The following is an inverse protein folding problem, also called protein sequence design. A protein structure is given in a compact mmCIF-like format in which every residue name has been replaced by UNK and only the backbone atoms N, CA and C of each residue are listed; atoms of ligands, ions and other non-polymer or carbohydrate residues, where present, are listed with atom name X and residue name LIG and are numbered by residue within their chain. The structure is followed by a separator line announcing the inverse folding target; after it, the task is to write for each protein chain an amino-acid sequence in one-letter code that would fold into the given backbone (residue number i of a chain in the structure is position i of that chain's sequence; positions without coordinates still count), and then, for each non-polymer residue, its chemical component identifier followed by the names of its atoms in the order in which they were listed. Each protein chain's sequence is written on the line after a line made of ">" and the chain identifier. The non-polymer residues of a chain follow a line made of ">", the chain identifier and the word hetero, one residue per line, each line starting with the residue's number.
data_IF_322998851095
#
_entry.id   IF_322998851095
#
_cell.length_a   1.000
_cell.length_b   1.000
_cell.length_c   1.000
_cell.angle_alpha   90.00
_cell.angle_beta   90.00
_cell.angle_gamma   90.00
#
_symmetry.space_group_name_H-M   'P 1'
#
loop_
_entity.id
_entity.type
_entity.pdbx_description
1 polymer ?
#
# COMPACT_ATOMS: atom_id res chain seq x y z
N UNK A 1 0.29 -23.01 -2.05
CA UNK A 1 -0.26 -22.50 -0.99
C UNK A 1 -1.57 -23.87 -1.02
N UNK A 2 -2.22 -23.99 0.22
CA UNK A 2 -3.55 -24.88 0.42
C UNK A 2 -4.61 -24.07 0.05
N UNK A 3 -5.20 -24.90 -0.93
CA UNK A 3 -7.26 -24.81 -0.91
C UNK A 3 -8.22 -24.84 0.61
N UNK A 4 -8.76 -24.12 0.77
CA UNK A 4 -9.54 -23.76 1.57
C UNK A 4 -10.36 -25.77 2.12
N UNK A 5 -10.38 -26.77 1.27
CA UNK A 5 -10.73 -27.84 1.44
C UNK A 5 -9.88 -28.65 2.45
N UNK A 6 -8.42 -28.41 1.31
CA UNK A 6 -7.09 -28.96 2.02
C UNK A 6 -6.88 -28.68 3.53
N UNK A 7 -7.38 -27.34 3.75
CA UNK A 7 -7.04 -26.72 5.47
C UNK A 7 -8.36 -27.20 6.07
N UNK A 8 -9.43 -27.43 5.36
CA UNK A 8 -10.79 -28.07 6.45
C UNK A 8 -10.26 -29.43 6.48
N UNK A 9 -9.59 -30.35 5.99
CA UNK A 9 -9.15 -31.88 5.75
C UNK A 9 -7.67 -31.84 6.78
N UNK A 10 -7.09 -31.13 6.62
CA UNK A 10 -6.29 -30.74 7.92
C UNK A 10 -6.75 -30.17 9.11
N UNK A 11 -7.89 -29.74 9.70
CA UNK A 11 -8.23 -29.45 10.62
C UNK A 11 -8.98 -30.53 11.61
N UNK A 12 -9.59 -31.03 10.71
CA UNK A 12 -10.40 -32.28 10.74
C UNK A 12 -9.43 -33.48 11.52
N UNK A 13 -8.19 -33.46 10.57
CA UNK A 13 -7.42 -34.52 10.84
C UNK A 13 -6.15 -34.85 12.15
N UNK A 14 -6.80 -33.22 12.90
CA UNK A 14 -5.73 -32.95 14.02
C UNK A 14 -7.16 -32.68 15.06
N UNK A 15 -8.24 -33.01 14.92
CA UNK A 15 -9.89 -32.44 15.95
C UNK A 15 -9.01 -33.10 16.66
N UNK A 16 -9.22 -34.52 17.03
CA UNK A 16 -9.16 -34.91 18.17
C UNK A 16 -7.92 -34.81 19.15
N UNK A 17 -6.84 -35.04 18.27
CA UNK A 17 -5.63 -35.01 19.26
C UNK A 17 -4.73 -33.61 19.25
N UNK A 18 -4.94 -33.53 18.84
CA UNK A 18 -4.25 -31.55 19.48
C UNK A 18 -5.47 -30.97 19.37
N UNK A 19 -6.56 -30.56 18.91
CA UNK A 19 -7.42 -29.18 18.88
C UNK A 19 -8.46 -29.55 20.03
N UNK A 20 -8.78 -30.46 20.36
CA UNK A 20 -9.57 -31.06 21.90
C UNK A 20 -8.89 -30.82 23.11
N UNK A 21 -7.64 -31.83 22.86
CA UNK A 21 -6.38 -31.64 23.75
C UNK A 21 -5.91 -29.97 24.12
N UNK A 22 -5.78 -29.30 22.99
CA UNK A 22 -5.51 -27.80 23.37
C UNK A 22 -6.05 -27.19 23.92
N UNK A 23 -7.89 -27.45 23.84
CA UNK A 23 -8.80 -27.09 24.39
C UNK A 23 -9.12 -27.64 26.22
N UNK A 24 -9.04 -28.71 26.21
CA UNK A 24 -9.28 -28.92 27.61
C UNK A 24 -8.33 -28.62 28.70
N UNK A 25 -6.87 -28.98 28.35
CA UNK A 25 -5.53 -28.96 28.98
C UNK A 25 -4.76 -28.33 28.28
N UNK A 26 -4.26 -27.18 28.28
CA UNK A 26 -3.81 -25.81 27.44
C UNK A 26 -2.40 -25.88 28.46
N UNK A 27 -2.44 -26.31 29.30
CA UNK A 27 -1.10 -26.48 30.48
C UNK A 27 -0.40 -27.75 30.32
N UNK A 28 -1.33 -28.54 30.50
CA UNK A 28 -0.51 -29.99 30.92
C UNK A 28 -0.87 -31.00 29.98
N UNK A 29 -1.50 -30.38 28.79
CA UNK A 29 -1.32 -31.56 27.64
C UNK A 29 -0.48 -31.41 26.67
N UNK A 30 -0.51 -31.73 25.23
CA UNK A 30 0.37 -31.73 24.44
C UNK A 30 1.10 -30.30 23.83
N UNK A 31 0.05 -29.20 23.96
CA UNK A 31 0.21 -27.94 24.00
C UNK A 31 0.56 -27.46 22.49
N UNK A 32 -0.12 -28.18 21.51
CA UNK A 32 -0.28 -27.85 20.11
C UNK A 32 -0.12 -26.38 19.53
N UNK A 33 -1.40 -25.62 20.36
CA UNK A 33 -1.47 -25.00 19.95
C UNK A 33 -0.28 -23.48 20.68
N UNK A 34 0.55 -23.85 21.37
CA UNK A 34 1.93 -22.41 20.98
C UNK A 34 3.10 -22.96 20.18
N UNK A 35 2.88 -24.22 19.32
CA UNK A 35 3.45 -24.24 18.77
C UNK A 35 3.33 -23.43 17.02
N UNK A 36 2.13 -22.90 16.91
CA UNK A 36 1.84 -22.18 15.76
C UNK A 36 1.98 -20.27 15.97
N UNK A 37 1.44 -19.84 14.76
CA UNK A 37 2.07 -17.61 14.49
C UNK A 37 1.56 -17.42 15.46
N UNK A 38 0.23 -17.91 15.45
CA UNK A 38 -1.06 -17.21 16.60
C UNK A 38 -1.28 -17.47 17.40
N UNK A 39 -0.63 -18.31 18.45
CA UNK A 39 -0.93 -19.66 19.57
C UNK A 39 -2.17 -18.70 20.07
N UNK A 40 -2.39 -17.93 20.63
CA UNK A 40 -3.82 -17.49 21.70
C UNK A 40 -4.69 -17.35 21.14
N UNK A 41 -4.95 -16.99 19.90
CA UNK A 41 -5.65 -17.03 19.15
C UNK A 41 -6.23 -18.20 18.36
N UNK A 42 -5.38 -19.11 18.48
CA UNK A 42 -5.36 -20.68 18.13
C UNK A 42 -6.14 -21.61 19.28
N UNK A 43 -5.68 -21.19 20.64
CA UNK A 43 -6.31 -21.76 22.00
C UNK A 43 -7.81 -21.06 22.07
N UNK A 44 -8.06 -19.96 21.83
CA UNK A 44 -9.61 -19.35 21.91
C UNK A 44 -10.12 -19.93 20.67
N UNK A 45 -9.00 -20.05 19.58
CA UNK A 45 -10.98 -21.17 18.51
C UNK A 45 -10.69 -22.62 18.98
N UNK A 46 -9.84 -23.23 19.49
CA UNK A 46 -9.66 -24.68 19.54
C UNK A 46 -10.85 -24.49 20.72
N UNK A 47 -10.85 -23.63 21.38
CA UNK A 47 -11.77 -24.00 22.79
C UNK A 47 -13.54 -23.43 22.42
N UNK A 48 -13.64 -22.58 21.22
CA UNK A 48 -14.90 -22.28 20.53
C UNK A 48 -15.54 -23.66 19.61
N UNK A 49 -14.25 -24.10 18.93
CA UNK A 49 -14.98 -25.58 18.21
C UNK A 49 -15.21 -26.74 19.43
N UNK A 50 -14.45 -26.63 20.40
CA UNK A 50 -14.60 -27.68 21.18
C UNK A 50 -16.51 -27.56 22.08
N UNK A 51 -16.68 -26.30 22.14
CA UNK A 51 -17.92 -25.77 22.71
C UNK A 51 -18.65 -26.17 21.31
N UNK A 52 -18.83 -26.05 20.12
CA UNK A 52 -19.69 -25.86 19.40
C UNK A 52 -19.90 -27.81 19.26
N UNK A 53 -18.74 -28.26 19.13
CA UNK A 53 -18.96 -29.95 18.81
C UNK A 53 -19.45 -30.60 20.29
N UNK A 54 -19.60 -30.20 21.38
CA UNK A 54 -20.24 -30.55 22.65
C UNK A 54 -21.62 -29.72 22.88
N UNK A 55 -21.92 -29.12 22.25
CA UNK A 55 -23.30 -28.31 22.58
C UNK A 55 -24.52 -29.43 21.92
N UNK A 56 -24.33 -30.61 21.63
CA UNK A 56 -25.19 -31.45 21.51
C UNK A 56 -25.68 -31.18 19.55
N UNK A 57 -25.66 -29.95 19.74
CA UNK A 57 -26.44 -29.50 18.07
C UNK A 57 -25.43 -28.64 17.36
N UNK A 58 -24.12 -28.57 16.89
CA UNK A 58 -23.11 -28.00 16.73
C UNK A 58 -23.75 -26.79 15.85
N UNK A 59 -24.96 -26.91 14.73
CA UNK A 59 -25.27 -25.80 13.63
C UNK A 59 -26.53 -24.92 14.81
N UNK A 60 -26.63 -25.55 15.69
CA UNK A 60 -27.02 -24.03 16.69
C UNK A 60 -26.68 -23.62 17.75
N UNK A 61 -25.30 -24.02 17.63
CA UNK A 61 -24.77 -22.93 18.80
C UNK A 61 -24.39 -22.21 18.48
N UNK A 62 -24.68 -20.97 19.28
CA UNK A 62 -24.59 -19.37 19.35
C UNK A 62 -22.58 -19.42 19.85
N UNK A 63 -22.23 -18.84 18.31
CA UNK A 63 -20.54 -18.85 18.57
C UNK A 63 -20.57 -17.19 18.83
N UNK A 64 -19.60 -17.53 19.74
CA UNK A 64 -19.19 -15.43 20.00
C UNK A 64 -17.60 -15.01 19.03
N UNK A 65 -17.19 -16.07 18.61
CA UNK A 65 -15.70 -16.09 17.86
C UNK A 65 -15.44 -15.39 17.00
N UNK A 66 -14.98 -14.19 16.18
CA UNK A 66 -14.71 -13.79 15.76
C UNK A 66 -13.78 -14.64 14.05
N UNK A 67 -14.09 -14.67 13.35
CA UNK A 67 -13.50 -15.31 11.80
C UNK A 67 -13.21 -13.96 10.91
N UNK A 68 -11.63 -14.34 11.07
CA UNK A 68 -10.91 -13.04 10.51
C UNK A 68 -11.16 -13.59 8.97
N UNK A 69 -11.25 -12.62 7.69
CA UNK A 69 -10.82 -12.99 6.04
C UNK A 69 -10.12 -11.57 5.73
N UNK A 70 -8.83 -11.58 5.07
CA UNK A 70 -7.46 -11.21 4.81
C UNK A 70 -7.08 -11.16 3.76
N UNK A 71 -6.76 -9.56 2.85
CA UNK A 71 -6.16 -9.46 1.97
C UNK A 71 -5.16 -9.70 1.41
N UNK A 72 -4.71 -10.78 0.84
CA UNK A 72 -3.43 -11.50 0.53
C UNK A 72 -2.19 -10.12 0.73
N UNK A 73 -2.35 -9.86 -0.04
CA UNK A 73 -1.50 -8.33 -0.32
C UNK A 73 -2.12 -7.56 -0.98
N UNK A 74 -3.23 -6.53 0.04
CA UNK A 74 -4.15 -5.40 -0.06
C UNK A 74 -3.63 -4.14 -1.26
N UNK A 75 -2.85 -3.48 -1.10
CA UNK A 75 -2.41 -2.68 -1.98
C UNK A 75 -1.54 -2.87 -3.06
N UNK A 76 -1.72 -4.37 -3.43
CA UNK A 76 -1.27 -4.78 -4.90
C UNK A 76 -2.35 -4.93 -5.29
N UNK A 77 -3.64 -5.58 -4.32
CA UNK A 77 -4.64 -5.66 -5.44
C UNK A 77 -5.38 -3.97 -5.69
N UNK A 78 -5.03 -3.29 -4.79
CA UNK A 78 -5.86 -1.97 -5.46
C UNK A 78 -5.03 -1.30 -6.43
N UNK A 79 -3.77 -1.64 -6.14
CA UNK A 79 -2.91 -1.18 -7.88
C UNK A 79 -3.03 -1.75 -9.33
N UNK A 80 -3.08 -3.42 -8.81
CA UNK A 80 -3.79 -4.14 -9.77
C UNK A 80 -5.05 -3.75 -10.40
N UNK A 81 -6.03 -3.54 -10.05
CA UNK A 81 -7.64 -3.08 -10.31
C UNK A 81 -7.53 -1.95 -10.85
N UNK A 82 -6.63 -1.05 -10.38
CA UNK A 82 -6.57 0.29 -10.80
C UNK A 82 -5.49 0.56 -12.08
N UNK A 83 -4.47 -0.18 -12.46
CA UNK A 83 -4.11 -0.50 -13.50
C UNK A 83 -4.50 -1.78 -14.12
N UNK A 84 -5.39 -2.11 -14.32
CA UNK A 84 -6.48 -3.67 -14.87
C UNK A 84 -5.51 -4.02 -15.32
N UNK A 85 -3.99 -4.81 -14.73
CA UNK A 85 -3.30 -5.87 -14.99
C UNK A 85 -3.47 -7.13 -14.59
N UNK A 86 -4.09 -7.95 -15.51
CA UNK A 86 -4.15 -9.43 -15.38
C UNK A 86 -3.04 -9.98 -15.22
N UNK A 87 -2.13 -9.93 -15.57
CA UNK A 87 -0.65 -10.81 -14.44
C UNK A 87 -0.38 -10.15 -12.89
N UNK A 88 -0.57 -8.95 -12.63
CA UNK A 88 -0.61 -8.77 -11.38
C UNK A 88 -1.90 -8.87 -10.33
N UNK A 89 -3.12 -8.95 -10.88
CA UNK A 89 -4.56 -9.41 -10.58
C UNK A 89 -4.28 -10.69 -10.26
N UNK A 90 -4.07 -11.53 -10.92
CA UNK A 90 -3.72 -12.98 -10.51
C UNK A 90 -2.49 -13.34 -9.68
N UNK A 91 -1.73 -12.75 -9.39
CA UNK A 91 -0.61 -13.10 -8.89
C UNK A 91 -1.20 -12.50 -7.08
N UNK A 92 -2.04 -11.75 -7.17
CA UNK A 92 -2.87 -11.09 -5.62
C UNK A 92 -4.18 -11.19 -5.49
N UNK A 93 -4.70 -12.94 -5.98
CA UNK A 93 -5.98 -13.48 -5.80
C UNK A 93 -6.80 -12.79 -6.47
N UNK A 94 -6.78 -11.86 -7.29
CA UNK A 94 -8.14 -11.32 -7.83
C UNK A 94 -8.93 -11.93 -8.97
N UNK A 95 -8.36 -12.48 -9.83
CA UNK A 95 -8.83 -13.75 -10.27
C UNK A 95 -8.98 -14.85 -9.63
N UNK A 96 -10.61 -15.80 -10.48
CA UNK A 96 -10.47 -16.86 -9.43
C UNK A 96 -9.92 -17.98 -9.94
N UNK A 97 -8.89 -18.48 -8.61
CA UNK A 97 -8.04 -19.69 -8.89
C UNK A 97 -8.47 -21.01 -7.82
N UNK A 98 -8.04 -22.10 -8.14
CA UNK A 98 -8.19 -23.24 -7.46
C UNK A 98 -7.86 -23.57 -6.22
N UNK A 99 -6.50 -22.68 -6.19
CA UNK A 99 -5.61 -22.47 -5.19
C UNK A 99 -5.17 -21.16 -4.74
N UNK A 100 -4.50 -20.53 -3.85
CA UNK A 100 -4.69 -19.47 -3.35
C UNK A 100 -3.02 -19.07 -4.02
N UNK A 101 -2.98 -17.91 -4.59
CA UNK A 101 -1.74 -17.48 -5.32
C UNK A 101 -1.46 -16.63 -4.36
N UNK A 102 0.98 -17.47 -4.11
CA UNK A 102 1.29 -16.59 -2.63
C UNK A 102 2.81 -15.65 -4.08
N UNK A 103 1.99 -14.01 -3.92
CA UNK A 103 2.82 -13.16 -4.57
C UNK A 103 4.41 -13.02 -4.00
N UNK A 104 4.70 -13.73 -2.44
CA UNK A 104 5.56 -13.24 -2.02
C UNK A 104 6.69 -14.79 -2.73
N UNK A 105 6.00 -15.66 -2.55
CA UNK A 105 6.66 -16.98 -3.31
C UNK A 105 6.97 -16.85 -4.54
N UNK A 106 6.61 -16.21 -5.41
CA UNK A 106 7.14 -15.79 -7.05
C UNK A 106 7.38 -14.91 -6.70
N UNK A 107 8.06 -13.76 -5.94
CA UNK A 107 8.87 -12.83 -6.13
C UNK A 107 10.14 -13.88 -5.72
N UNK A 108 10.19 -14.71 -4.28
CA UNK A 108 11.69 -15.29 -4.07
C UNK A 108 12.06 -16.78 -4.92
N UNK A 109 11.05 -17.10 -6.43
CA UNK A 109 11.46 -18.10 -6.95
C UNK A 109 11.98 -17.24 -8.54
N UNK A 110 11.50 -15.54 -8.81
CA UNK A 110 12.14 -14.52 -9.80
C UNK A 110 13.73 -14.01 -9.11
N UNK A 111 13.77 -13.56 -7.53
CA UNK A 111 14.89 -13.66 -6.88
C UNK A 111 15.85 -14.22 -6.84
N UNK A 112 15.63 -15.81 -6.15
CA UNK A 112 16.64 -16.71 -7.18
C UNK A 112 16.92 -17.30 -8.29
N UNK A 113 16.18 -16.97 -9.43
CA UNK A 113 16.24 -17.34 -10.70
C UNK A 113 17.67 -16.17 -10.76
N UNK A 114 17.71 -14.82 -10.80
CA UNK A 114 18.46 -13.89 -10.76
C UNK A 114 19.98 -13.89 -10.04
N UNK A 115 19.43 -14.50 -8.63
CA UNK A 115 20.88 -15.03 -8.19
C UNK A 115 21.79 -16.44 -8.59
N UNK A 116 20.87 -17.17 -9.17
CA UNK A 116 21.52 -18.22 -9.81
C UNK A 116 22.44 -17.57 -11.12
N UNK A 117 21.95 -16.99 -11.89
CA UNK A 117 22.84 -16.41 -12.73
C UNK A 117 24.00 -15.10 -12.52
N UNK A 118 23.60 -14.96 -11.44
CA UNK A 118 24.73 -13.36 -10.84
C UNK A 118 25.90 -14.77 -10.07
N UNK A 119 25.69 -15.52 -9.80
CA UNK A 119 26.37 -16.83 -9.10
C UNK A 119 27.05 -17.36 -10.53
N UNK A 120 26.29 -17.95 -11.53
CA UNK A 120 26.88 -18.62 -12.68
C UNK A 120 28.22 -17.55 -13.44
N UNK A 121 28.27 -16.15 -13.10
CA UNK A 121 29.24 -15.46 -13.49
C UNK A 121 30.20 -14.70 -12.36
N UNK A 122 29.95 -15.62 -11.49
CA UNK A 122 31.02 -15.33 -10.54
C UNK A 122 30.51 -14.77 -9.44
N UNK A 123 29.76 -13.77 -9.03
CA UNK A 123 29.38 -12.79 -8.19
C UNK A 123 29.33 -13.26 -6.82
N UNK A 124 30.60 -12.75 -5.92
CA UNK A 124 30.44 -13.43 -4.64
C UNK A 124 29.63 -13.44 -3.70
N UNK A 125 28.41 -12.19 -4.51
CA UNK A 125 27.17 -12.24 -2.84
C UNK A 125 26.13 -12.89 -3.26
N UNK A 126 25.94 -13.63 -4.37
CA UNK A 126 25.29 -14.10 -5.09
C UNK A 126 24.97 -15.71 -5.02
N UNK A 127 26.54 -16.28 -4.56
CA UNK A 127 26.96 -17.44 -4.19
C UNK A 127 26.29 -17.68 -2.83
N UNK A 128 27.01 -16.53 -1.74
CA UNK A 128 26.98 -16.52 -0.85
C UNK A 128 25.41 -16.59 -0.13
N UNK A 129 24.18 -16.07 -0.99
CA UNK A 129 22.84 -16.04 -0.63
C UNK A 129 22.22 -17.37 -0.74
N UNK A 130 22.62 -18.58 -1.72
CA UNK A 130 22.53 -19.76 -1.58
C UNK A 130 22.04 -20.63 -0.52
N UNK A 131 20.73 -20.92 -0.79
CA UNK A 131 19.64 -21.35 0.30
C UNK A 131 18.97 -20.20 1.08
N UNK A 132 19.58 -18.82 1.47
CA UNK A 132 18.86 -18.01 2.00
C UNK A 132 17.39 -16.92 1.55
N UNK A 133 17.79 -17.47 0.33
CA UNK A 133 16.30 -16.18 -0.33
C UNK A 133 15.62 -17.16 0.29
N UNK A 134 14.52 -17.03 1.26
CA UNK A 134 13.17 -17.70 1.52
C UNK A 134 11.73 -16.63 1.73
N UNK A 135 10.72 -16.96 1.46
CA UNK A 135 9.61 -16.39 1.68
C UNK A 135 9.42 -15.21 3.06
N UNK A 136 10.18 -15.86 4.18
CA UNK A 136 9.94 -15.15 5.28
C UNK A 136 11.03 -14.03 5.06
N UNK A 137 11.99 -13.99 4.51
CA UNK A 137 13.02 -13.17 4.28
C UNK A 137 12.60 -11.81 3.11
N UNK A 138 11.76 -11.93 2.58
CA UNK A 138 11.32 -11.27 1.87
C UNK A 138 9.84 -10.43 1.78
N UNK A 139 8.95 -11.22 2.15
CA UNK A 139 8.02 -10.93 2.70
C UNK A 139 7.55 -9.38 3.08
N UNK A 140 8.25 -9.19 3.99
CA UNK A 140 7.75 -7.59 4.55
C UNK A 140 8.64 -6.40 4.00
N UNK A 141 9.43 -6.73 3.30
CA UNK A 141 9.70 -6.17 2.13
C UNK A 141 8.66 -5.73 0.99
N UNK A 142 8.40 -6.88 0.39
CA UNK A 142 7.39 -6.85 -0.87
C UNK A 142 5.90 -6.31 -0.30
N UNK A 143 5.56 -6.53 0.95
CA UNK A 143 4.15 -5.69 1.48
C UNK A 143 4.56 -4.54 1.94
N UNK A 144 5.82 -4.03 2.13
CA UNK A 144 5.75 -2.49 2.57
C UNK A 144 6.33 -1.53 1.32
N UNK A 145 6.77 -2.26 0.31
CA UNK A 145 6.86 -1.55 -0.92
C UNK A 145 5.95 -0.66 -1.48
N UNK A 146 4.69 -0.92 -1.73
CA UNK A 146 3.53 -1.03 -2.22
C UNK A 146 2.96 0.10 -1.37
N UNK A 147 3.43 0.34 -0.02
CA UNK A 147 2.98 1.17 0.89
C UNK A 147 4.36 2.57 1.13
N UNK A 148 5.09 2.61 0.05
CA UNK A 148 6.50 3.59 -0.04
C UNK A 148 7.41 3.69 0.50
N UNK A 149 7.64 2.08 1.12
CA UNK A 149 9.50 1.90 1.33
C UNK A 149 10.45 1.97 0.83
N UNK A 150 11.14 3.03 1.16
CA UNK A 150 12.28 3.20 0.29
C UNK A 150 13.50 1.94 0.10
N UNK A 151 14.48 1.72 -0.89
CA UNK A 151 15.31 0.72 -0.96
C UNK A 151 16.39 0.85 0.07
N UNK A 152 16.68 1.89 0.83
CA UNK A 152 17.06 1.86 2.13
C UNK A 152 16.28 1.26 3.52
N UNK A 153 15.10 1.92 3.66
CA UNK A 153 14.07 0.64 4.32
C UNK A 153 13.80 -0.86 4.35
N UNK A 154 13.82 -0.88 3.08
CA UNK A 154 13.72 -2.18 2.58
C UNK A 154 15.23 -3.03 2.74
N UNK A 155 16.17 -2.62 2.51
CA UNK A 155 17.79 -2.97 3.13
C UNK A 155 17.88 -3.52 4.38
N UNK A 156 17.23 -2.40 5.09
CA UNK A 156 17.08 -2.50 7.13
C UNK A 156 16.50 -4.04 6.97
N UNK A 157 15.10 -3.69 6.67
CA UNK A 157 14.35 -4.80 6.45
C UNK A 157 14.56 -6.90 6.30
N UNK A 158 15.44 -6.51 5.14
CA UNK A 158 15.90 -7.91 4.41
C UNK A 158 17.20 -8.09 5.58
N UNK A 159 18.03 -7.24 6.09
CA UNK A 159 19.54 -7.43 6.67
C UNK A 159 18.57 -7.75 8.21
N UNK A 160 17.62 -7.22 8.74
CA UNK A 160 17.33 -7.82 10.41
C UNK A 160 16.63 -9.57 9.81
N UNK A 161 16.00 -9.73 8.73
CA UNK A 161 15.24 -11.30 8.39
C UNK A 161 16.71 -12.23 8.05
N UNK A 162 17.88 -11.39 7.33
CA UNK A 162 19.04 -12.39 7.54
C UNK A 162 19.43 -12.97 8.41
N UNK A 163 20.06 -11.78 9.21
CA UNK A 163 20.29 -11.69 10.58
C UNK A 163 19.78 -12.97 11.64
N UNK A 164 18.69 -12.91 11.82
CA UNK A 164 17.67 -14.01 12.16
C UNK A 164 17.52 -15.55 11.23
N UNK A 165 18.27 -15.31 10.10
CA UNK A 165 18.21 -16.38 9.79
C UNK A 165 19.57 -17.29 10.20
N UNK A 166 20.66 -16.37 10.32
CA UNK A 166 22.16 -17.36 10.89
C UNK A 166 23.14 -16.57 9.92
N UNK A 167 22.78 -15.36 8.72
CA UNK A 167 23.67 -15.21 7.85
C UNK A 167 24.96 -14.74 8.72
N UNK A 168 26.19 -14.52 7.86
CA UNK A 168 27.16 -13.77 8.38
C UNK A 168 27.05 -12.63 8.50
N UNK A 169 27.46 -11.89 10.21
CA UNK A 169 27.69 -10.30 9.93
C UNK A 169 28.35 -9.79 9.01
N UNK A 170 29.21 -10.38 8.95
CA UNK A 170 30.51 -9.59 7.80
C UNK A 170 29.99 -8.79 6.49
N UNK A 171 29.24 -9.50 5.94
CA UNK A 171 28.49 -9.87 4.49
C UNK A 171 27.03 -9.14 4.65
N UNK A 172 26.58 -9.03 5.56
CA UNK A 172 24.80 -8.87 5.83
C UNK A 172 24.87 -7.64 5.08
N UNK A 173 25.31 -6.25 5.00
CA UNK A 173 24.77 -5.22 4.18
C UNK A 173 24.88 -5.37 2.57
N UNK A 174 26.06 -6.12 1.81
CA UNK A 174 26.27 -6.35 0.59
C UNK A 174 25.08 -7.42 0.65
N UNK A 175 24.92 -8.29 0.94
CA UNK A 175 23.76 -9.41 0.89
C UNK A 175 22.39 -8.43 0.57
N UNK A 176 21.65 -7.82 2.02
CA UNK A 176 21.04 -7.30 1.77
C UNK A 176 20.61 -6.04 1.00
N UNK A 177 21.58 -5.42 0.52
CA UNK A 177 22.09 -4.38 -0.82
C UNK A 177 21.43 -4.78 -2.10
N UNK A 178 22.00 -6.48 -2.42
CA UNK A 178 21.51 -7.14 -3.80
C UNK A 178 20.68 -7.64 -3.40
N UNK A 179 19.87 -8.50 -2.80
CA UNK A 179 18.57 -8.85 -2.52
C UNK A 179 17.65 -7.86 -2.52
N UNK A 180 17.73 -6.36 -2.04
CA UNK A 180 17.12 -5.64 -2.32
C UNK A 180 16.43 -4.69 -3.66
N UNK A 181 17.59 -4.77 -3.89
CA UNK A 181 17.60 -4.64 -5.63
C UNK A 181 16.90 -5.67 -6.59
N UNK A 182 17.27 -6.85 -6.47
CA UNK A 182 16.83 -8.09 -6.81
C UNK A 182 15.21 -8.42 -6.85
N UNK A 183 14.92 -7.95 -5.52
CA UNK A 183 13.73 -7.95 -5.08
C UNK A 183 12.48 -6.72 -5.86
N UNK A 184 13.20 -5.13 -6.07
CA UNK A 184 12.60 -4.22 -6.49
C UNK A 184 12.86 -4.82 -8.24
N UNK A 185 13.29 -5.31 -8.49
CA UNK A 185 13.46 -5.64 -9.75
C UNK A 185 12.23 -6.76 -10.44
N UNK A 186 12.28 -7.61 -9.24
CA UNK A 186 11.30 -8.83 -9.49
C UNK A 186 10.06 -7.85 -9.38
N UNK A 187 9.47 -7.18 -8.52
CA UNK A 187 8.17 -6.39 -8.27
C UNK A 187 7.64 -5.66 -9.75
N UNK A 188 9.38 -4.68 -9.85
CA UNK A 188 8.63 -3.89 -10.93
C UNK A 188 8.61 -4.72 -12.17
N UNK A 189 8.89 -6.10 -12.71
CA UNK A 189 8.60 -6.79 -13.70
C UNK A 189 7.20 -7.47 -13.66
N UNK A 190 6.89 -7.87 -12.14
CA UNK A 190 5.27 -8.66 -11.85
C UNK A 190 4.41 -7.45 -12.15
N UNK A 191 4.59 -6.50 -11.78
CA UNK A 191 3.56 -5.34 -11.36
C UNK A 191 4.10 -3.73 -12.63
N UNK A 192 3.94 -4.05 -13.83
CA UNK A 192 4.56 -2.67 -14.60
C UNK A 192 3.36 -1.71 -14.33
N UNK A 193 2.00 -1.93 -14.89
CA UNK A 193 1.12 -0.86 -14.88
C UNK A 193 1.10 -0.14 -13.11
N UNK A 194 1.34 -0.92 -11.99
CA UNK A 194 1.35 -0.58 -10.87
C UNK A 194 2.61 0.63 -10.71
N UNK A 195 3.52 -0.13 -11.52
CA UNK A 195 4.48 0.92 -11.05
C UNK A 195 4.47 1.94 -11.93
N UNK A 196 4.01 2.44 -13.14
CA UNK A 196 3.62 3.07 -14.10
C UNK A 196 2.48 4.18 -13.48
N UNK A 197 1.52 3.71 -12.14
CA UNK A 197 0.88 4.66 -11.29
C UNK A 197 1.11 5.33 -10.64
N UNK A 198 2.46 4.19 -9.71
CA UNK A 198 3.11 4.99 -8.70
C UNK A 198 4.35 6.13 -9.22
N UNK A 199 4.56 6.06 -10.61
CA UNK A 199 5.88 7.19 -11.08
C UNK A 199 4.77 8.17 -11.22
N UNK A 200 3.76 7.80 -11.63
CA UNK A 200 2.77 9.15 -12.24
C UNK A 200 2.18 9.85 -10.84
N UNK A 201 1.88 9.16 -10.02
CA UNK A 201 1.42 9.81 -8.42
C UNK A 201 2.41 10.36 -7.80
N UNK A 202 3.97 10.00 -7.79
CA UNK A 202 5.60 10.85 -7.42
C UNK A 202 5.27 12.07 -8.26
N UNK A 203 5.00 12.33 -9.28
CA UNK A 203 5.49 13.44 -10.28
C UNK A 203 4.54 14.34 -9.92
N UNK A 204 3.21 13.97 -9.77
CA UNK A 204 2.03 15.07 -9.66
C UNK A 204 1.83 15.63 -8.22
N UNK A 205 3.06 14.57 -7.01
CA UNK A 205 3.00 15.20 -6.33
C UNK A 205 3.95 15.92 -5.92
N UNK A 206 5.04 15.47 -6.69
CA UNK A 206 6.63 16.68 -6.72
C UNK A 206 5.90 17.84 -7.00
N UNK A 207 5.16 17.70 -8.22
CA UNK A 207 4.76 19.17 -9.18
C UNK A 207 3.91 19.68 -8.19
N UNK A 208 3.32 19.39 -7.25
CA UNK A 208 2.14 20.21 -6.49
C UNK A 208 2.55 20.95 -5.35
N UNK A 209 4.26 20.02 -4.49
CA UNK A 209 4.90 20.58 -3.24
C UNK A 209 5.95 21.48 -4.11
N UNK A 210 6.11 21.22 -5.17
CA UNK A 210 7.74 22.14 -5.29
C UNK A 210 7.27 23.31 -6.48
N UNK A 211 5.91 23.34 -6.97
CA UNK A 211 5.47 24.11 -7.83
C UNK A 211 4.86 25.53 -7.60
N UNK A 212 3.59 24.56 -7.37
CA UNK A 212 2.35 25.06 -6.54
C UNK A 212 2.55 25.61 -4.94
N UNK A 213 3.64 24.69 -4.22
CA UNK A 213 3.98 25.45 -3.29
C UNK A 213 2.43 24.95 -1.97
N UNK A 214 2.00 24.33 -2.03
CA UNK A 214 0.54 23.19 -1.29
C UNK A 214 1.11 22.27 -1.35
N UNK A 215 0.21 21.61 -0.49
CA UNK A 215 0.30 20.11 0.19
C UNK A 215 -0.15 19.93 -0.70
N UNK A 216 -0.28 18.33 -1.05
CA UNK A 216 -0.90 17.44 -1.88
C UNK A 216 -2.11 16.97 -0.85
N UNK A 217 -3.16 17.11 -1.47
CA UNK A 217 -4.67 16.88 -0.89
C UNK A 217 -5.50 16.34 -2.35
N UNK A 218 -6.52 16.00 -1.69
CA UNK A 218 -7.66 14.75 -2.74
C UNK A 218 -8.63 14.74 -2.16
N UNK A 219 -9.57 14.63 -2.77
CA UNK A 219 -10.84 13.55 -2.35
C UNK A 219 -10.80 12.41 -2.39
N UNK A 220 -11.53 11.52 -1.23
CA UNK A 220 -11.73 10.16 -1.84
C UNK A 220 -13.06 9.68 -2.43
N UNK A 221 -13.25 8.41 -2.97
CA UNK A 221 -14.68 7.89 -3.54
C UNK A 221 -15.98 8.65 -2.70
N UNK A 222 -15.43 8.34 -1.28
CA UNK A 222 -16.74 8.73 -0.68
C UNK A 222 -16.81 10.26 0.37
N UNK A 223 -15.78 11.04 -0.15
CA UNK A 223 -15.93 12.19 -0.24
C UNK A 223 -15.51 12.92 1.00
N UNK A 224 -14.84 11.80 1.45
CA UNK A 224 -13.09 12.25 2.25
C UNK A 224 -12.15 13.06 1.63
N UNK A 225 -12.26 14.30 2.49
CA UNK A 225 -10.78 15.23 1.49
C UNK A 225 -9.80 14.55 2.62
N UNK A 226 -8.56 14.52 2.09
CA UNK A 226 -7.11 13.99 2.63
C UNK A 226 -6.27 14.72 2.54
N UNK A 227 -5.53 15.43 3.27
CA UNK A 227 -4.65 16.67 2.83
C UNK A 227 -2.91 15.77 3.72
N UNK A 228 -1.57 15.72 2.86
CA UNK A 228 -0.57 15.49 3.32
C UNK A 228 -0.19 16.26 4.44
N UNK A 229 0.30 16.27 5.86
CA UNK A 229 1.03 17.77 6.16
C UNK A 229 2.28 17.57 6.41
N UNK A 230 2.84 16.99 5.39
CA UNK A 230 4.70 16.75 5.17
C UNK A 230 5.05 18.58 5.14
N UNK A 231 5.64 19.00 6.23
CA UNK A 231 6.59 20.46 6.48
C UNK A 231 8.04 19.86 7.00
N UNK A 232 8.66 20.68 6.61
CA UNK A 232 9.76 21.07 7.02
C UNK A 232 9.92 21.85 8.53
N UNK A 233 10.77 21.12 9.32
CA UNK A 233 10.83 21.71 10.78
C UNK A 233 11.63 23.11 10.42
N UNK A 234 10.59 24.28 10.97
CA UNK A 234 10.46 25.46 11.28
C UNK A 234 12.31 25.65 11.84
N UNK A 235 12.77 26.16 11.14
CA UNK A 235 14.19 26.95 12.03
C UNK A 235 14.63 27.90 13.13
N UNK A 236 13.05 28.62 13.12
CA UNK A 236 13.11 29.54 14.56
C UNK A 236 12.80 28.80 15.73
N UNK A 237 13.94 28.65 16.38
CA UNK A 237 14.56 28.23 17.66
C UNK A 237 14.12 29.10 19.07
N UNK A 238 13.18 30.38 18.69
CA UNK A 238 13.06 31.43 19.54
C UNK A 238 11.81 31.04 21.13
N UNK A 239 11.21 30.05 20.56
CA UNK A 239 10.40 30.13 21.81
C UNK A 239 10.21 29.24 22.54
N UNK A 240 11.36 27.97 22.30
CA UNK A 240 11.10 26.85 23.04
C UNK A 240 11.01 26.40 24.60
N UNK A 241 11.04 27.38 25.08
CA UNK A 241 11.11 27.66 26.74
C UNK A 241 9.88 27.23 27.16
N UNK A 242 8.43 27.35 26.47
CA UNK A 242 7.51 27.62 26.92
C UNK A 242 6.51 26.19 26.97
N UNK A 243 7.11 24.98 26.82
CA UNK A 243 6.34 23.66 26.59
C UNK A 243 7.05 22.68 26.65
N UNK A 244 7.05 22.51 28.37
CA UNK A 244 7.58 21.78 28.87
C UNK A 244 6.73 20.57 29.50
N UNK A 245 5.41 20.67 28.88
CA UNK A 245 4.28 20.19 29.65
C UNK A 245 3.26 19.40 28.51
N UNK A 246 3.75 19.30 27.51
CA UNK A 246 2.74 18.00 26.92
C UNK A 246 3.94 17.06 25.68
N UNK A 247 3.98 15.24 26.59
CA UNK A 247 4.31 14.43 25.78
C UNK A 247 3.79 14.45 24.32
N UNK A 248 4.78 14.13 23.52
CA UNK A 248 4.53 12.93 22.51
C UNK A 248 4.21 12.70 21.33
N UNK A 249 3.18 14.25 21.38
CA UNK A 249 2.45 13.65 19.89
C UNK A 249 3.25 14.92 18.96
N UNK A 250 3.37 13.77 17.37
CA UNK A 250 3.97 14.59 16.54
C UNK A 250 3.10 16.37 16.27
N UNK A 251 4.41 17.31 16.45
CA UNK A 251 4.10 19.09 16.33
C UNK A 251 3.75 18.99 14.53
N UNK A 252 2.58 18.70 14.24
CA UNK A 252 2.11 19.49 13.17
C UNK A 252 2.53 20.94 13.80
N UNK A 253 3.49 21.34 12.87
CA UNK A 253 4.19 23.00 13.10
C UNK A 253 2.52 23.62 12.52
N UNK A 254 2.01 23.92 13.13
CA UNK A 254 1.02 25.40 12.58
C UNK A 254 2.10 26.48 12.28
N UNK A 255 3.21 26.43 11.70
CA UNK A 255 3.95 27.63 11.73
C UNK A 255 3.17 28.25 10.01
N UNK A 256 2.71 28.91 10.13
CA UNK A 256 2.35 29.54 8.36
C UNK A 256 3.46 29.64 7.75
N UNK A 257 4.60 29.53 8.33
CA UNK A 257 5.73 29.70 7.62
C UNK A 257 6.81 28.43 6.96
N UNK A 258 6.02 27.84 7.35
CA UNK A 258 6.74 26.38 7.46
C UNK A 258 6.64 25.65 5.90
N UNK A 259 7.70 25.93 5.76
CA UNK A 259 8.18 25.16 4.40
C UNK A 259 7.89 23.95 4.11
N UNK A 260 6.97 23.38 2.82
CA UNK A 260 6.84 22.23 2.28
C UNK A 260 7.91 21.51 2.56
N UNK A 261 7.76 20.04 2.87
CA UNK A 261 8.91 18.95 2.46
C UNK A 261 8.40 18.05 0.89
N UNK A 262 9.01 18.82 -0.12
CA UNK A 262 8.89 18.34 -1.21
C UNK A 262 8.94 16.73 -1.54
N UNK A 263 10.15 16.35 -1.04
CA UNK A 263 10.24 15.29 -1.50
C UNK A 263 9.81 13.88 -0.45
N UNK A 264 9.31 14.44 0.70
CA UNK A 264 8.32 13.69 1.49
C UNK A 264 7.30 13.18 1.29
N UNK A 265 6.41 14.44 0.61
CA UNK A 265 4.99 15.01 0.15
C UNK A 265 5.11 13.29 -1.31
N UNK A 266 5.77 14.01 -2.17
CA UNK A 266 6.87 13.11 -3.31
C UNK A 266 6.25 11.70 -2.89
N UNK A 267 7.25 11.10 -2.17
CA UNK A 267 7.34 9.79 -1.60
C UNK A 267 6.41 8.88 -0.69
N UNK A 268 5.52 9.68 0.10
CA UNK A 268 4.19 9.04 1.06
C UNK A 268 3.10 9.50 -0.03
N UNK A 269 2.78 10.15 -1.69
CA UNK A 269 1.80 10.06 -1.97
C UNK A 269 0.94 8.76 -2.40
N UNK A 270 1.81 8.14 -3.23
CA UNK A 270 1.26 7.00 -3.70
C UNK A 270 0.61 6.03 -2.68
N UNK A 271 1.90 6.04 -1.46
CA UNK A 271 1.04 4.93 -0.19
C UNK A 271 -0.30 5.58 0.14
N UNK A 272 -0.56 7.08 0.56
CA UNK A 272 -1.30 7.66 1.43
C UNK A 272 -2.45 7.54 0.49
N UNK A 273 -2.46 7.26 -0.89
CA UNK A 273 -3.50 7.40 -1.80
C UNK A 273 -4.19 5.95 -1.39
N UNK A 274 -3.11 5.05 -1.95
CA UNK A 274 -3.57 3.47 -1.52
C UNK A 274 -4.03 3.28 -0.22
N UNK A 275 -3.48 4.02 0.51
CA UNK A 275 -4.61 3.58 1.89
C UNK A 275 -5.99 4.34 1.85
N UNK A 276 -6.11 5.41 1.36
CA UNK A 276 -7.17 5.86 1.22
C UNK A 276 -8.76 5.32 0.41
N UNK A 277 -7.89 4.62 -0.45
CA UNK A 277 -9.18 3.73 -1.38
C UNK A 277 -9.01 1.94 -0.08
N UNK A 278 -8.33 1.60 0.36
CA UNK A 278 -8.59 0.10 1.34
C UNK A 278 -9.48 1.04 2.38
N UNK A 279 -9.33 2.28 2.80
CA UNK A 279 -10.08 2.59 3.42
C UNK A 279 -11.80 2.84 3.14
N UNK A 280 -12.13 3.42 1.79
CA UNK A 280 -13.12 3.60 1.50
C UNK A 280 -13.48 2.43 1.00
N UNK A 281 -12.60 1.24 0.58
CA UNK A 281 -12.99 -0.57 0.18
C UNK A 281 -14.46 -0.99 1.50
N UNK A 282 -13.23 -0.63 2.75
CA UNK A 282 -13.20 -0.97 4.32
C UNK A 282 -14.36 -0.66 4.38
N UNK A 283 -14.52 1.02 4.28
CA UNK A 283 -16.03 1.62 4.98
C UNK A 283 -17.29 1.34 3.89
N UNK A 284 -17.08 0.94 2.42
CA UNK A 284 -18.43 0.76 1.76
C UNK A 284 -18.84 -0.93 1.99
N UNK A 285 -17.12 -1.81 2.67
CA UNK A 285 -18.39 -3.00 3.01
C UNK A 285 -18.59 -3.50 4.73
N UNK A 286 -18.53 -2.37 5.16
CA UNK A 286 -18.74 -2.12 6.64
C UNK A 286 -20.64 -1.88 6.51
N UNK A 287 -20.49 -0.80 5.72
CA UNK A 287 -21.51 -0.15 5.89
C UNK A 287 -23.14 -1.44 4.65
N UNK A 288 -22.56 -1.65 3.83
CA UNK A 288 -23.53 -2.99 3.33
C UNK A 288 -23.58 -4.47 3.96
N UNK A 289 -22.63 -4.63 5.11
CA UNK A 289 -22.48 -5.60 5.82
C UNK A 289 -23.81 -5.17 7.04
N UNK A 290 -23.22 -4.04 7.46
CA UNK A 290 -24.82 -3.34 8.70
C UNK A 290 -25.92 -3.36 7.75
N UNK A 291 -26.54 -3.04 7.22
CA UNK A 291 -27.52 -3.42 6.21
C UNK A 291 -28.17 -4.33 6.05
N UNK A 292 -27.47 -5.21 5.91
CA UNK A 292 -27.74 -6.82 6.17
C UNK A 292 -27.57 -7.50 7.57
N UNK A 293 -27.60 -6.73 8.42
CA UNK A 293 -27.69 -7.23 9.89
C UNK A 293 -26.39 -7.73 10.12
N UNK A 294 -25.01 -7.62 9.47
CA UNK A 294 -23.83 -8.46 9.71
C UNK A 294 -23.62 -7.67 10.61
N UNK A 295 -22.95 -8.25 11.90
CA UNK A 295 -21.51 -7.91 12.81
C UNK A 295 -20.23 -7.42 11.99
N UNK A 296 -19.36 -6.27 11.99
CA UNK A 296 -18.36 -6.60 11.00
C UNK A 296 -17.18 -5.26 11.88
N UNK A 297 -16.34 -5.92 11.93
CA UNK A 297 -14.64 -5.25 12.59
C UNK A 297 -13.96 -5.68 11.67
N UNK A 298 -13.04 -4.47 11.44
CA UNK A 298 -12.15 -4.26 10.51
C UNK A 298 -10.74 -4.07 11.28
N UNK A 299 -9.65 -4.64 10.79
CA UNK A 299 -8.27 -4.09 11.41
C UNK A 299 -7.90 -3.66 10.10
N UNK A 300 -7.88 -2.75 9.28
CA UNK A 300 -7.31 -2.43 8.19
C UNK A 300 -7.96 -3.06 6.89
N UNK A 301 -7.42 -3.98 6.36
CA UNK A 301 -7.32 -5.00 5.10
C UNK A 301 -7.96 -6.09 6.25
N UNK A 302 -7.97 -6.57 7.29
CA UNK A 302 -8.49 -8.08 7.85
C UNK A 302 -10.09 -7.71 8.47
N UNK A 303 -10.76 -8.28 7.73
CA UNK A 303 -12.11 -8.12 8.15
C UNK A 303 -12.68 -9.16 8.45
N UNK A 304 -13.63 -9.03 9.73
CA UNK A 304 -14.04 -10.21 11.04
C UNK A 304 -15.50 -10.13 11.18
N UNK A 305 -16.05 -10.88 10.69
CA UNK A 305 -17.78 -11.47 11.31
C UNK A 305 -18.06 -12.62 12.13
N UNK A 306 -18.86 -12.95 12.58
CA UNK A 306 -19.80 -14.45 12.76
C UNK A 306 -19.07 -15.26 11.94
N UNK A 307 -19.16 -16.30 12.55
CA UNK A 307 -18.78 -18.19 11.85
C UNK A 307 -19.75 -18.17 10.32
N UNK A 308 -21.49 -17.61 10.79
CA UNK A 308 -22.31 -17.87 10.47
C UNK A 308 -22.60 -17.18 8.78
N UNK A 309 -21.92 -15.61 9.20
CA UNK A 309 -21.89 -14.29 8.55
C UNK A 309 -20.73 -14.41 7.13
N UNK A 310 -19.72 -15.51 7.30
CA UNK A 310 -18.33 -14.92 6.72
C UNK A 310 -18.57 -15.22 5.13
N UNK A 311 -19.68 -16.39 4.38
CA UNK A 311 -19.65 -15.82 3.39
C UNK A 311 -20.05 -14.72 2.75
N UNK A 312 -21.36 -14.00 3.45
CA UNK A 312 -22.03 -12.90 2.89
C UNK A 312 -21.23 -11.74 3.03
N UNK A 313 -20.54 -11.56 4.33
CA UNK A 313 -19.36 -10.54 4.23
C UNK A 313 -18.20 -10.89 2.89
N UNK A 314 -17.93 -11.71 2.83
CA UNK A 314 -16.92 -12.34 1.47
C UNK A 314 -17.74 -12.00 0.46
N UNK A 315 -19.17 -11.81 0.26
CA UNK A 315 -19.34 -11.48 -1.06
C UNK A 315 -20.19 -9.96 -1.26
N UNK A 316 -20.22 -9.50 -0.01
CA UNK A 316 -20.28 -7.56 0.12
C UNK A 316 -18.72 -7.44 -0.41
N UNK A 317 -17.80 -7.62 0.08
CA UNK A 317 -16.58 -7.47 -0.11
C UNK A 317 -16.05 -7.46 -1.45
N UNK A 318 -16.23 -8.48 -2.26
CA UNK A 318 -15.79 -8.25 -3.42
C UNK A 318 -16.52 -7.49 -4.40
N UNK A 319 -18.08 -7.12 -3.82
CA UNK A 319 -19.10 -6.15 -4.65
C UNK A 319 -18.74 -4.70 -4.62
N UNK A 320 -18.14 -4.69 -3.05
CA UNK A 320 -17.83 -3.25 -3.05
C UNK A 320 -16.60 -3.16 -3.98
N UNK A 321 -15.49 -3.80 -3.78
CA UNK A 321 -14.18 -3.76 -4.40
C UNK A 321 -14.57 -3.85 -5.78
N UNK A 322 -14.98 -4.39 -6.39
CA UNK A 322 -15.75 -3.80 -7.94
C UNK A 322 -16.23 -2.88 -8.50
N UNK A 323 -17.52 -2.16 -7.44
CA UNK A 323 -18.08 -1.36 -7.63
C UNK A 323 -17.01 0.20 -6.87
N UNK A 324 -15.94 0.44 -5.74
CA UNK A 324 -15.43 1.23 -6.18
C UNK A 324 -14.44 1.34 -6.94
N UNK A 325 -13.79 0.03 -7.70
CA UNK A 325 -12.82 0.10 -9.30
C UNK A 325 -13.65 0.45 -10.23
N UNK A 326 -14.60 0.47 -10.17
CA UNK A 326 -15.68 1.04 -11.48
C UNK A 326 -15.42 1.88 -11.70
N UNK A 327 -14.90 2.82 -10.63
CA UNK A 327 -14.73 4.08 -10.99
C UNK A 327 -13.78 4.37 -11.59
N UNK A 328 -14.12 6.07 -12.79
CA UNK A 328 -12.53 6.64 -13.25
C UNK A 328 -11.83 7.03 -12.30
N UNK A 329 -10.90 6.27 -10.70
CA UNK A 329 -10.42 6.91 -9.88
C UNK A 329 -9.42 7.58 -10.34
N UNK A 330 -8.48 7.09 -11.59
CA UNK A 330 -7.57 8.00 -11.45
C UNK A 330 -7.67 9.05 -12.54
N UNK A 331 -8.71 9.12 -13.00
CA UNK A 331 -9.27 10.32 -14.05
C UNK A 331 -9.90 11.50 -12.86
N UNK A 332 -10.46 10.82 -12.29
CA UNK A 332 -11.19 11.95 -10.99
C UNK A 332 -9.94 12.30 -10.68
N UNK A 333 -8.64 11.58 -10.11
CA UNK A 333 -7.92 12.50 -9.43
C UNK A 333 -7.17 13.32 -10.02
N UNK A 334 -6.96 13.48 -11.57
CA UNK A 334 -6.32 14.11 -12.42
C UNK A 334 -7.19 15.41 -12.60
N UNK A 335 -8.48 15.05 -12.81
CA UNK A 335 -9.54 16.42 -12.79
C UNK A 335 -9.51 17.36 -11.76
N UNK A 336 -9.42 16.25 -10.08
CA UNK A 336 -9.41 17.21 -9.01
C UNK A 336 -7.79 18.12 -9.03
N UNK A 337 -6.73 17.41 -9.50
CA UNK A 337 -5.86 18.21 -9.41
C UNK A 337 -5.37 19.36 -10.57
N UNK A 338 -6.07 19.31 -11.72
CA UNK A 338 -5.85 20.07 -12.29
C UNK A 338 -7.17 21.33 -12.21
N UNK A 339 -8.59 21.29 -11.74
CA UNK A 339 -9.07 22.68 -10.94
C UNK A 339 -8.73 22.91 -10.05
N UNK A 340 -7.74 22.09 -8.70
CA UNK A 340 -7.65 22.90 -7.76
C UNK A 340 -6.05 23.38 -7.88
N UNK A 341 -5.21 23.08 -8.39
CA UNK A 341 -3.82 23.38 -8.72
C UNK A 341 -3.83 23.67 -10.11
N UNK A 342 -4.40 23.49 -10.93
CA UNK A 342 -4.15 24.50 -12.37
C UNK A 342 -4.36 26.15 -13.01
N UNK A 343 -5.43 26.47 -12.20
CA UNK A 343 -5.02 28.03 -11.95
C UNK A 343 -4.08 28.61 -11.59
N UNK A 344 -3.35 27.94 -10.44
CA UNK A 344 -1.86 28.13 -9.59
C UNK A 344 -0.90 28.88 -11.10
N UNK A 345 -1.01 28.03 -11.92
CA UNK A 345 -0.40 28.53 -13.47
C UNK A 345 -0.76 29.63 -14.23
N UNK A 346 -2.20 30.25 -14.15
CA UNK A 346 -2.49 31.41 -14.86
C UNK A 346 -2.77 32.50 -13.97
N UNK A 347 -2.43 32.15 -13.11
CA UNK A 347 -2.89 33.83 -12.35
C UNK A 347 -1.31 34.04 -11.74
N UNK A 348 -0.18 33.25 -11.75
CA UNK A 348 0.97 34.13 -11.61
C UNK A 348 1.13 34.79 -13.16
N UNK A 349 0.73 34.43 -14.00
CA UNK A 349 0.90 35.43 -15.69
C UNK A 349 0.38 37.13 -15.43
N UNK A 350 -0.81 36.79 -14.64
CA UNK A 350 -1.62 38.38 -14.42
C UNK A 350 -0.92 39.20 -13.67
N UNK A 351 -0.27 38.51 -12.22
CA UNK A 351 0.86 39.29 -11.39
C UNK A 351 2.11 39.41 -12.37
N UNK A 352 2.46 38.88 -12.53
CA UNK A 352 4.03 38.76 -13.70
C UNK A 352 4.01 40.08 -14.89
N UNK A 353 2.81 40.19 -15.13
CA UNK A 353 2.50 40.78 -16.57
C UNK A 353 2.22 42.38 -15.97
N UNK A 354 1.68 42.54 -14.70
CA UNK A 354 0.99 43.64 -13.98
C UNK A 354 2.49 44.17 -13.47
N UNK A 355 3.33 43.12 -12.99
CA UNK A 355 4.53 43.42 -12.84
C UNK A 355 5.34 44.37 -13.50
N UNK A 356 5.44 43.96 -14.49
CA UNK A 356 6.06 44.05 -15.98
C UNK A 356 5.41 45.36 -16.72
N UNK A 357 4.51 45.00 -16.73
CA UNK A 357 3.61 46.57 -16.88
C UNK A 357 3.65 47.53 -16.35
N UNK A 358 3.88 47.72 -14.42
CA UNK A 358 3.66 48.50 -13.62
C UNK A 358 5.54 48.88 -13.87
N UNK A 359 6.82 47.80 -14.23
CA UNK A 359 7.88 48.71 -14.14
C UNK A 359 8.63 48.97 -15.73
N UNK A 360 7.48 48.94 -16.54
CA UNK A 360 7.94 49.72 -18.01
C UNK A 360 6.88 51.08 -18.14
N UNK A 361 6.49 51.64 -16.98
CA UNK A 361 6.18 52.93 -15.86
C UNK A 361 7.21 53.43 -15.79
N UNK A 362 8.19 53.39 -15.25
CA UNK A 362 9.53 54.11 -15.00
C UNK A 362 10.96 53.85 -15.92
N UNK A 363 11.28 54.97 -16.72
CA UNK A 363 11.92 54.55 -17.93
C UNK A 363 13.56 54.27 -17.49
N UNK A 364 13.38 53.21 -17.68
CA UNK A 364 14.79 53.02 -18.73
C UNK A 364 14.99 51.66 -19.17
N UNK A 365 14.43 51.25 -20.51
CA UNK A 365 14.34 50.34 -21.00
C UNK A 365 15.65 50.29 -22.26
N UNK A 366 16.71 49.60 -21.51
CA UNK A 366 17.83 49.32 -22.02
C UNK A 366 17.48 48.29 -23.64
N UNK A 367 17.92 48.76 -24.68
CA UNK A 367 17.35 47.73 -26.02
C UNK A 367 17.95 46.36 -25.78
N UNK A 368 18.65 45.97 -25.11
CA UNK A 368 19.16 44.77 -24.79
C UNK A 368 18.35 44.13 -23.48
N UNK A 369 17.45 44.01 -23.06
CA UNK A 369 16.91 43.35 -21.87
C UNK A 369 15.50 42.51 -22.47
N UNK A 370 14.96 43.33 -23.61
CA UNK A 370 13.53 42.79 -24.57
C UNK A 370 14.04 41.59 -24.74
N UNK A 371 14.86 40.94 -25.32
CA UNK A 371 14.84 39.80 -26.19
C UNK A 371 15.29 38.75 -24.79
N UNK A 372 15.94 39.16 -23.91
CA UNK A 372 15.85 38.07 -22.60
C UNK A 372 14.63 38.06 -21.82
N UNK A 373 13.87 38.88 -21.92
CA UNK A 373 12.35 38.90 -20.92
C UNK A 373 11.29 38.06 -21.97
N UNK A 374 11.26 38.24 -23.19
CA UNK A 374 11.21 37.35 -24.29
C UNK A 374 11.44 35.99 -24.51
N UNK A 375 12.19 35.27 -24.38
CA UNK A 375 13.04 34.00 -24.22
C UNK A 375 12.15 33.64 -22.50
N UNK A 376 12.30 34.35 -21.62
CA UNK A 376 12.30 34.18 -20.35
C UNK A 376 10.61 33.71 -20.20
N UNK A 377 9.81 34.49 -20.87
CA UNK A 377 8.41 34.24 -21.06
C UNK A 377 7.76 32.98 -21.56
N UNK A 378 8.67 32.91 -23.10
CA UNK A 378 8.36 31.68 -23.83
C UNK A 378 8.92 30.54 -23.09
N UNK A 379 10.18 30.38 -22.33
CA UNK A 379 10.62 29.09 -21.45
C UNK A 379 9.52 29.15 -20.32
N UNK A 380 8.66 30.24 -19.50
CA UNK A 380 7.72 29.76 -18.58
C UNK A 380 6.72 29.40 -19.01
N UNK A 381 6.06 29.41 -20.12
CA UNK A 381 4.55 28.89 -20.96
C UNK A 381 4.71 27.67 -22.03
N UNK A 382 6.30 27.03 -22.31
CA UNK A 382 6.23 25.91 -22.28
C UNK A 382 6.50 25.11 -21.20
N UNK A 383 7.13 25.48 -20.01
CA UNK A 383 7.26 24.79 -18.40
C UNK A 383 5.47 24.64 -17.84
N UNK A 384 5.05 25.63 -18.21
CA UNK A 384 3.41 25.71 -17.41
C UNK A 384 2.58 23.80 -18.19
N UNK A 385 2.78 24.72 -19.84
CA UNK A 385 2.15 23.79 -20.68
C UNK A 385 2.37 22.08 -20.16
N UNK A 386 3.63 22.46 -19.92
CA UNK A 386 4.24 20.51 -19.66
C UNK A 386 3.92 19.99 -18.74
N UNK A 387 3.60 21.21 -17.52
CA UNK A 387 3.08 20.69 -16.06
C UNK A 387 1.88 20.26 -16.08
N UNK A 388 0.53 20.94 -16.36
CA UNK A 388 -0.90 20.58 -16.95
C UNK A 388 -0.83 19.53 -17.63
N UNK A 389 0.15 19.34 -18.59
CA UNK A 389 -0.10 18.13 -19.47
C UNK A 389 0.54 16.78 -18.80
N UNK A 390 1.52 16.90 -17.28
CA UNK A 390 1.61 16.03 -16.42
C UNK A 390 0.30 15.51 -16.24
N UNK A 391 -0.55 16.24 -15.45
CA UNK A 391 -1.82 15.88 -14.91
C UNK A 391 -2.49 15.18 -15.55
N UNK A 392 -2.55 15.55 -16.85
CA UNK A 392 -3.20 14.63 -18.17
C UNK A 392 -2.95 13.47 -18.86
N UNK A 393 -1.60 13.15 -18.22
CA UNK A 393 -1.00 11.91 -18.72
C UNK A 393 -1.26 10.78 -17.62
N UNK A 394 -2.64 10.28 -17.86
CA UNK A 394 -3.33 9.33 -16.84
C UNK A 394 -2.90 8.19 -16.94
N UNK A 395 -2.10 7.30 -16.81
CA UNK A 395 -1.15 5.91 -17.07
C UNK A 395 -2.63 5.35 -17.51
N UNK A 396 -2.40 4.83 -18.83
CA UNK A 396 -3.52 3.45 -19.45
C UNK A 396 -3.50 1.98 -18.79
N UNK A 397 -4.96 1.75 -19.15
CA UNK A 397 -5.19 0.65 -18.05
C UNK A 397 -5.00 -0.32 -18.85
N UNK A 398 -5.10 -1.67 -18.28
CA UNK A 398 -5.10 -2.67 -19.38
C UNK A 398 -6.27 -3.32 -19.39
N UNK A 399 -6.39 -4.76 -19.79
CA UNK A 399 -7.88 -5.52 -20.01
C UNK A 399 -8.67 -6.49 -19.01
N UNK A 400 -7.98 -6.23 -17.82
CA UNK A 400 -8.71 -7.11 -16.50
C UNK A 400 -9.81 -6.70 -16.11
N UNK A 401 -11.07 -8.11 -16.61
CA UNK A 401 -12.10 -7.89 -16.38
C UNK A 401 -12.62 -7.72 -14.68
N UNK A 402 -12.65 -6.75 -14.30
CA UNK A 402 -12.78 -6.68 -12.70
C UNK A 402 -14.18 -7.54 -12.24
N UNK A 403 -14.97 -7.65 -13.06
CA UNK A 403 -15.57 -8.96 -12.55
C UNK A 403 -15.50 -10.20 -12.09
N UNK A 404 -14.61 -10.80 -12.64
CA UNK A 404 -13.82 -11.69 -11.87
C UNK A 404 -13.74 -11.91 -11.03
N UNK A 405 -13.35 -11.11 -9.77
CA UNK A 405 -12.61 -10.43 -8.43
C UNK A 405 -14.11 -11.13 -7.91
N UNK A 406 -15.38 -10.85 -8.48
CA UNK A 406 -16.88 -11.58 -7.73
C UNK A 406 -16.68 -13.45 -7.54
N UNK A 407 -15.78 -13.91 -8.25
CA UNK A 407 -15.63 -15.65 -8.23
C UNK A 407 -14.65 -15.64 -7.47
N UNK A 408 -13.50 -15.07 -7.15
CA UNK A 408 -12.16 -15.43 -6.26
C UNK A 408 -12.53 -15.71 -5.01
N UNK A 409 -12.47 -16.96 -4.53
CA UNK A 409 -12.13 -17.52 -3.42
C UNK A 409 -11.09 -16.94 -2.48
N UNK A 410 -10.05 -16.97 -3.06
CA UNK A 410 -8.87 -16.59 -2.33
C UNK A 410 -8.31 -14.76 -2.35
N UNK A 411 -9.56 -14.02 -3.09
CA UNK A 411 -9.13 -12.50 -3.11
C UNK A 411 -9.08 -11.81 -1.42
N UNK A 412 -10.16 -12.28 -0.22
CA UNK A 412 -10.04 -12.23 0.75
C UNK A 412 -10.22 -13.89 1.46
N UNK A 413 -9.16 -14.63 2.46
CA UNK A 413 -9.46 -15.70 2.86
C UNK A 413 -8.61 -16.14 3.99
#
# INVERSE_FOLDING_TARGET
>A
SKSLNERLDYANSILHLEVLDSADNPWDGRRWWTNNENPWQVLACCKEIARAIRSGDPKQYVSHFPVHQDGSCNGLQHYAALGRDPGGAMAVNLVPCDKPQDVYSRVVEIVEGMRKQDAEKGLKVALMLEGFIQRKVIKQTVMTTVYGVTRYGARQQIARQLTAKGFSDHDIWSAAQYLTSKTFDSIGRMFNKSRTIQDWLNECAYIIASKCRQPVSWETPLGFLVTQPYTLPSLTSTNRLLSSTVGGDALVSNDPLARLNAPKQKTAFPPNYIHSLDSSHMMLTSLYCQRRGITFVSVHDCYWTHPSTVDEMNEICRQQFIALHSEPLLQDLSEQFIERFGEHFEQKEAVVVKKAAAASGSACTNMATKPLIEMYDSSRQTEQGRTRAKFLDVPTTGDLNLNLVQKSTYFFS
#
